data_IF_817045326752
#
_entry.id   IF_817045326752
#
_cell.length_a   1.000
_cell.length_b   1.000
_cell.length_c   1.000
_cell.angle_alpha   90.00
_cell.angle_beta   90.00
_cell.angle_gamma   90.00
#
_symmetry.space_group_name_H-M   'P 1'
#
loop_
_entity.id
_entity.type
_entity.pdbx_description
1 polymer ?
#
# COMPACT_ATOMS: atom_id res chain seq x y z
N UNK A 1 18.79 0.48 -1.89
CA UNK A 1 17.36 -0.55 -1.57
C UNK A 1 16.73 0.09 -0.45
N UNK A 2 17.30 -0.30 0.79
CA UNK A 2 16.30 -0.30 1.96
C UNK A 2 16.15 0.92 2.34
N UNK A 3 17.26 1.88 2.17
CA UNK A 3 16.67 3.14 2.31
C UNK A 3 15.35 4.29 1.90
N UNK A 4 14.82 3.04 0.60
CA UNK A 4 13.63 4.08 -0.42
C UNK A 4 12.40 3.70 0.15
N UNK A 5 12.65 2.21 1.18
CA UNK A 5 11.58 1.63 1.28
C UNK A 5 11.23 2.50 2.56
N UNK A 6 12.25 2.38 3.56
CA UNK A 6 12.20 3.17 4.98
C UNK A 6 12.03 4.29 4.52
N UNK A 7 12.24 5.44 3.89
CA UNK A 7 11.59 6.94 3.72
C UNK A 7 10.52 6.75 3.25
N UNK A 8 10.08 6.06 2.23
CA UNK A 8 8.68 6.03 1.65
C UNK A 8 7.83 5.54 2.53
N UNK A 9 8.30 4.41 3.91
CA UNK A 9 7.13 4.26 4.89
C UNK A 9 7.39 5.63 6.12
N UNK A 10 8.46 6.10 6.21
CA UNK A 10 8.12 7.57 6.93
C UNK A 10 7.91 8.68 6.29
N UNK A 11 7.85 8.64 5.40
CA UNK A 11 7.06 9.90 4.82
C UNK A 11 5.24 9.58 4.10
N UNK A 12 5.22 8.48 4.67
CA UNK A 12 3.89 7.92 4.43
C UNK A 12 3.45 8.21 2.44
N UNK A 13 4.29 7.68 1.78
CA UNK A 13 3.68 7.63 0.22
C UNK A 13 3.45 6.46 -0.08
N UNK A 14 1.90 6.45 -0.41
CA UNK A 14 0.90 5.72 -0.62
C UNK A 14 1.40 5.99 -2.61
N UNK A 15 0.97 4.57 -3.31
CA UNK A 15 0.89 4.50 -4.51
C UNK A 15 -0.40 6.09 -5.02
N UNK A 16 0.24 7.05 -5.80
CA UNK A 16 -0.59 8.06 -6.56
C UNK A 16 -0.69 7.86 -7.95
N UNK A 17 0.45 7.40 -8.61
CA UNK A 17 0.40 7.37 -9.69
C UNK A 17 -0.62 6.32 -10.50
N UNK A 18 -0.87 6.31 -11.67
CA UNK A 18 -1.70 5.55 -12.65
C UNK A 18 -3.05 5.81 -12.56
N UNK A 19 -3.99 5.17 -12.44
CA UNK A 19 -5.67 5.12 -12.75
C UNK A 19 -5.94 5.02 -10.94
N UNK A 20 -6.34 6.79 -10.56
CA UNK A 20 -7.19 6.66 -9.01
C UNK A 20 -7.87 5.98 -8.58
N UNK A 21 -9.13 4.97 -9.51
CA UNK A 21 -9.65 4.42 -9.43
C UNK A 21 -9.59 2.87 -8.98
N UNK A 22 -8.49 2.58 -9.46
CA UNK A 22 -7.97 1.14 -9.43
C UNK A 22 -7.38 1.53 -7.77
N UNK A 23 -6.61 2.53 -8.08
CA UNK A 23 -6.15 2.67 -6.70
C UNK A 23 -6.92 2.46 -5.29
N UNK A 24 -8.08 3.58 -5.10
CA UNK A 24 -8.86 3.37 -4.47
C UNK A 24 -9.54 1.85 -4.39
N UNK A 25 -9.80 1.64 -5.19
CA UNK A 25 -10.35 0.41 -5.41
C UNK A 25 -9.48 -0.96 -4.65
N UNK A 26 -8.28 -0.89 -5.06
CA UNK A 26 -6.97 -2.01 -4.16
C UNK A 26 -6.62 -1.30 -2.85
N UNK A 27 -6.76 0.01 -2.77
CA UNK A 27 -6.60 0.90 -1.22
C UNK A 27 -7.97 -0.10 0.19
N UNK A 28 -8.92 -0.13 -0.44
CA UNK A 28 -10.05 -0.89 0.20
C UNK A 28 -9.87 -2.36 0.21
N UNK A 29 -9.28 -2.74 -1.12
CA UNK A 29 -8.67 -4.70 -0.92
C UNK A 29 -8.05 -4.69 0.41
N UNK A 30 -6.73 -3.63 0.49
CA UNK A 30 -5.73 -3.91 1.15
C UNK A 30 -6.12 -3.74 2.98
N UNK A 31 -6.99 -3.04 3.23
CA UNK A 31 -8.26 -2.95 4.42
C UNK A 31 -8.38 -4.28 4.75
N UNK A 32 -9.19 -5.37 3.90
CA UNK A 32 -9.69 -6.45 4.51
C UNK A 32 -8.66 -7.88 4.30
N UNK A 33 -8.15 -7.61 3.55
CA UNK A 33 -7.00 -8.89 2.77
C UNK A 33 -5.32 -8.24 3.49
N UNK A 34 -4.86 -7.62 4.14
CA UNK A 34 -3.84 -7.70 4.86
C UNK A 34 -2.74 -7.59 4.54
N UNK A 35 -2.59 -6.55 3.14
CA UNK A 35 -1.52 -6.06 2.08
C UNK A 35 -1.55 -7.10 0.35
N UNK A 36 -2.60 -7.34 0.33
CA UNK A 36 -2.77 -7.49 -0.78
C UNK A 36 -3.37 -6.69 -2.24
N UNK A 37 -3.85 -5.70 -1.58
CA UNK A 37 -4.05 -4.50 -2.36
C UNK A 37 -2.98 -3.86 -2.66
N UNK A 38 -1.97 -3.60 -1.38
CA UNK A 38 -0.35 -3.16 -1.72
C UNK A 38 0.37 -3.79 -2.35
N UNK A 39 0.28 -5.50 -2.39
CA UNK A 39 1.17 -6.12 -3.37
C UNK A 39 0.45 -5.95 -5.08
N UNK A 40 -0.94 -6.29 -5.26
CA UNK A 40 -1.46 -5.52 -6.47
C UNK A 40 -0.86 -4.35 -7.29
N UNK A 41 -1.30 -3.17 -6.32
CA UNK A 41 -0.50 -1.98 -6.82
C UNK A 41 0.83 -1.69 -7.14
N UNK A 42 1.77 -2.09 -6.29
CA UNK A 42 2.90 -2.57 -6.81
C UNK A 42 3.28 -3.34 -7.99
N UNK A 43 2.60 -4.23 -8.26
CA UNK A 43 2.84 -4.87 -9.76
C UNK A 43 1.96 -3.76 -10.96
N UNK A 44 0.91 -3.57 -10.55
CA UNK A 44 0.48 -2.72 -11.47
C UNK A 44 1.36 -1.53 -11.82
N UNK A 45 1.74 -0.58 -11.23
CA UNK A 45 2.65 0.53 -11.38
C UNK A 45 4.36 0.58 -11.05
N UNK A 46 4.21 -0.76 -11.43
CA UNK A 46 5.74 -1.49 -11.29
C UNK A 46 6.19 -0.85 -10.10
N UNK A 47 5.86 -0.52 -8.95
CA UNK A 47 6.70 -0.06 -7.91
C UNK A 47 6.69 -1.57 -6.64
N UNK A 48 8.21 -1.70 -6.59
CA UNK A 48 8.98 -2.46 -6.03
C UNK A 48 8.62 -2.56 -4.42
N UNK A 49 8.62 -1.29 -4.58
CA UNK A 49 8.47 -0.66 -2.67
C UNK A 49 7.38 -1.03 -2.19
N UNK A 50 6.46 -0.50 -2.80
CA UNK A 50 4.61 -1.34 -2.90
C UNK A 50 4.25 -2.42 -2.90
N UNK A 51 4.94 -3.39 -3.55
CA UNK A 51 5.33 -4.92 -3.44
C UNK A 51 5.89 -5.42 -2.12
N UNK A 52 6.82 -5.00 -1.63
CA UNK A 52 7.65 -5.19 -0.33
C UNK A 52 6.84 -5.12 0.49
N UNK A 53 6.01 -4.02 0.98
CA UNK A 53 5.38 -3.47 2.04
C UNK A 53 4.07 -4.07 2.36
N UNK A 54 3.40 -4.67 0.92
CA UNK A 54 2.34 -5.10 0.82
C UNK A 54 2.96 -7.01 1.12
N UNK A 55 3.86 -7.57 1.38
CA UNK A 55 4.70 -8.19 1.44
C UNK A 55 4.96 -8.44 3.18
N UNK A 56 4.99 -7.43 3.64
CA UNK A 56 5.86 -7.14 5.18
C UNK A 56 4.40 -7.09 5.76
N UNK A 57 2.83 -6.59 5.20
CA UNK A 57 1.99 -6.28 5.65
C UNK A 57 1.63 -8.11 5.91
N UNK A 58 1.55 -8.77 4.97
CA UNK A 58 1.00 -10.23 4.83
C UNK A 58 1.77 -11.06 6.05
N UNK A 59 3.56 -10.55 6.35
CA UNK A 59 4.06 -11.51 7.11
C UNK A 59 4.11 -11.48 8.81
N UNK A 60 3.64 -10.03 9.23
CA UNK A 60 3.01 -9.58 10.22
C UNK A 60 1.28 -9.47 10.74
N UNK A 61 0.66 -10.59 11.01
CA UNK A 61 -0.89 -10.40 11.05
C UNK A 61 -1.98 -9.54 11.04
N UNK A 62 -1.18 -9.37 13.07
CA UNK A 62 -1.92 -8.59 13.71
C UNK A 62 -1.26 -7.14 13.68
N UNK A 63 0.06 -6.81 13.12
CA UNK A 63 0.64 -5.18 13.20
C UNK A 63 0.32 -5.31 11.66
N UNK A 64 0.94 -6.08 11.02
CA UNK A 64 0.64 -5.72 9.55
C UNK A 64 -1.25 -5.51 9.19
N UNK A 65 -1.76 -6.06 9.52
CA UNK A 65 -3.42 -5.54 9.26
C UNK A 65 -3.54 -3.91 9.92
N UNK A 66 -3.42 -3.89 11.23
CA UNK A 66 -3.17 -2.06 11.66
C UNK A 66 -2.33 -1.02 10.74
N UNK A 67 -1.28 -1.76 9.82
CA UNK A 67 -0.63 -0.99 9.31
C UNK A 67 -1.16 -1.47 7.70
N UNK A 68 -1.59 -1.98 7.21
CA UNK A 68 -2.90 -2.43 5.87
C UNK A 68 -3.72 -1.33 5.72
N UNK A 69 -4.82 -1.04 6.92
CA UNK A 69 -5.43 -0.55 7.35
C UNK A 69 -4.98 0.56 7.09
N UNK A 70 -4.34 1.37 8.03
CA UNK A 70 -3.94 2.99 7.64
C UNK A 70 -2.88 2.95 6.52
N UNK A 71 -2.37 2.12 5.51
CA UNK A 71 -2.12 2.43 4.16
C UNK A 71 -3.40 2.27 3.05
N UNK A 72 -4.10 2.04 3.71
CA UNK A 72 -5.78 1.76 2.79
C UNK A 72 -6.53 3.12 2.70
N UNK A 73 -6.22 3.27 4.13
CA UNK A 73 -6.93 4.83 4.13
C UNK A 73 -6.36 6.11 3.51
N UNK A 74 -4.35 6.00 4.08
CA UNK A 74 -3.72 6.56 2.99
C UNK A 74 -4.18 6.88 1.25
N UNK A 75 -4.20 5.70 1.07
CA UNK A 75 -4.46 5.14 -0.57
C UNK A 75 -5.38 6.26 -0.93
N UNK A 76 -6.61 5.45 -0.42
CA UNK A 76 -7.94 6.45 -0.26
C UNK A 76 -7.78 7.61 -0.34
N UNK A 77 -7.51 8.87 0.87
CA UNK A 77 -7.51 10.04 0.90
C UNK A 77 -6.66 10.72 -0.60
N UNK A 78 -5.33 10.04 -0.77
CA UNK A 78 -4.62 10.75 -1.52
C UNK A 78 -5.40 10.53 -2.97
N UNK A 79 -6.01 9.56 -3.60
CA UNK A 79 -6.52 9.47 -5.02
C UNK A 79 -8.05 9.42 -4.85
N UNK A 80 -8.36 10.41 -3.66
CA UNK A 80 -10.14 10.70 -3.86
C UNK A 80 -10.14 12.21 -4.78
N UNK A 81 -9.01 13.20 -4.43
CA UNK A 81 -8.24 14.59 -4.53
C UNK A 81 -8.86 14.51 -6.64
#
# INVERSE_FOLDING_TARGET
MSSHIIDKIMNLEVPENGNSSLNIIFGVINIFFFGIGMIILGIINKDIDDLIIGILQLLVPLIGWIWAVFWGILIVIKNSK
#
